data_IF_858335986789
#
_entry.id   IF_858335986789
#
_cell.length_a   1.000
_cell.length_b   1.000
_cell.length_c   1.000
_cell.angle_alpha   90.00
_cell.angle_beta   90.00
_cell.angle_gamma   90.00
#
_symmetry.space_group_name_H-M   'P 1'
#
loop_
_entity.id
_entity.type
_entity.pdbx_description
1 polymer ?
#
# COMPACT_ATOMS: atom_id res chain seq x y z
N UNK A 1 6.54 1.50 8.90
CA UNK A 1 5.83 2.78 9.03
C UNK A 1 5.35 2.80 10.81
N UNK A 2 5.54 4.07 11.04
CA UNK A 2 4.70 4.08 12.29
C UNK A 2 3.34 4.55 12.14
N UNK A 3 2.60 4.91 13.26
CA UNK A 3 1.17 5.85 13.23
C UNK A 3 1.51 7.13 13.02
N UNK A 4 0.44 7.91 13.66
CA UNK A 4 0.57 9.42 13.97
C UNK A 4 1.64 9.21 14.89
N UNK A 5 2.71 10.37 15.04
CA UNK A 5 3.97 10.53 15.95
C UNK A 5 3.72 12.11 16.11
N UNK A 6 3.49 12.93 16.00
CA UNK A 6 2.62 14.25 15.75
C UNK A 6 2.70 14.59 17.65
N UNK A 7 3.37 15.83 17.49
CA UNK A 7 3.37 16.15 18.84
C UNK A 7 1.95 16.63 19.81
N UNK A 8 0.73 16.97 18.72
CA UNK A 8 -0.50 16.67 19.32
C UNK A 8 -1.45 15.19 18.58
N UNK A 9 -0.55 14.60 18.91
CA UNK A 9 -1.90 13.21 18.55
C UNK A 9 -2.44 13.03 19.37
N UNK A 10 -3.83 12.58 19.40
CA UNK A 10 -4.88 12.10 19.83
C UNK A 10 -4.97 10.25 20.09
N UNK A 11 -5.06 9.57 20.71
CA UNK A 11 -5.15 8.09 20.85
C UNK A 11 -6.29 7.65 21.04
N UNK A 12 -6.94 6.77 20.79
CA UNK A 12 -7.99 6.07 20.96
C UNK A 12 -7.79 5.05 22.75
N UNK A 13 -9.07 4.74 22.48
CA UNK A 13 -9.10 3.65 23.60
C UNK A 13 -8.37 2.21 23.89
N UNK A 14 -8.06 2.53 22.84
CA UNK A 14 -7.48 0.75 22.44
C UNK A 14 -5.74 1.60 22.46
N UNK A 15 -5.26 2.67 22.37
CA UNK A 15 -3.95 2.89 22.46
C UNK A 15 -3.44 3.42 21.16
N UNK A 16 -4.09 3.40 19.84
CA UNK A 16 -3.87 3.98 19.05
C UNK A 16 -4.16 5.16 18.06
N UNK A 17 -2.75 5.84 17.75
CA UNK A 17 -2.72 7.07 17.35
C UNK A 17 -3.39 7.36 15.90
N UNK A 18 -4.44 8.37 16.11
CA UNK A 18 -5.45 8.59 14.86
C UNK A 18 -5.78 10.13 14.77
N UNK A 19 -5.97 10.37 12.85
CA UNK A 19 -6.20 11.30 12.49
C UNK A 19 -7.68 12.39 13.01
N UNK A 20 -7.12 13.95 13.80
CA UNK A 20 -8.48 14.32 13.95
C UNK A 20 -8.71 15.98 13.37
N UNK A 21 -10.07 16.22 12.77
CA UNK A 21 -9.98 17.60 12.42
C UNK A 21 -9.85 18.63 12.79
N UNK A 22 -10.10 18.51 14.34
CA UNK A 22 -10.28 19.00 15.91
C UNK A 22 -11.52 19.76 15.85
N UNK A 23 -11.90 20.62 17.05
CA UNK A 23 -12.88 20.96 17.15
C UNK A 23 -12.78 22.19 18.38
N UNK A 24 -13.02 23.49 17.26
CA UNK A 24 -12.56 24.89 17.66
C UNK A 24 -13.31 25.38 19.38
N UNK A 25 -14.02 24.35 19.91
CA UNK A 25 -14.81 24.75 20.82
C UNK A 25 -14.28 24.23 22.31
N UNK A 26 -13.66 23.04 21.80
CA UNK A 26 -13.05 22.11 22.72
C UNK A 26 -11.14 21.65 22.34
N UNK A 27 -10.28 23.06 21.86
CA UNK A 27 -9.15 22.80 21.06
C UNK A 27 -8.49 22.03 21.87
N UNK A 28 -8.28 21.86 23.36
CA UNK A 28 -7.29 21.17 24.61
C UNK A 28 -7.86 19.76 24.51
N UNK A 29 -8.72 19.67 23.93
CA UNK A 29 -9.00 17.99 23.72
C UNK A 29 -8.92 17.58 22.41
N UNK A 30 -9.55 18.13 21.41
CA UNK A 30 -9.83 17.90 19.98
C UNK A 30 -8.91 18.79 19.36
N UNK A 31 -7.63 18.82 18.70
CA UNK A 31 -6.49 19.87 18.33
C UNK A 31 -6.58 18.83 16.61
N UNK A 32 -6.70 19.95 16.00
CA UNK A 32 -6.50 19.20 14.65
C UNK A 32 -5.12 18.30 14.36
N UNK A 33 -4.73 17.61 14.05
CA UNK A 33 -3.79 16.62 14.21
C UNK A 33 -2.69 17.26 13.06
N UNK A 34 -1.49 17.37 13.29
CA UNK A 34 -0.24 18.32 12.59
C UNK A 34 0.11 17.41 11.59
N UNK A 35 0.24 17.31 10.34
CA UNK A 35 1.06 16.48 9.45
C UNK A 35 2.52 16.84 9.35
N UNK A 36 3.35 16.04 10.08
CA UNK A 36 4.81 16.18 10.14
C UNK A 36 5.36 15.86 8.50
N UNK A 37 6.38 16.38 8.62
CA UNK A 37 7.32 16.15 7.26
C UNK A 37 7.62 14.43 7.78
N UNK A 38 8.41 14.08 8.98
CA UNK A 38 8.54 12.64 8.75
C UNK A 38 7.56 11.82 8.74
N UNK A 39 6.67 11.83 9.27
CA UNK A 39 5.01 11.05 8.71
C UNK A 39 4.85 11.07 7.21
N UNK A 40 4.83 12.14 6.57
CA UNK A 40 4.54 12.41 5.28
C UNK A 40 6.15 11.73 4.43
N UNK A 41 6.81 11.67 4.57
CA UNK A 41 8.29 11.59 4.31
C UNK A 41 8.32 9.50 4.57
N UNK A 42 7.67 8.90 5.83
CA UNK A 42 7.66 7.85 5.74
C UNK A 42 6.13 7.30 4.95
N UNK A 43 5.05 7.68 4.99
CA UNK A 43 4.12 7.35 3.53
C UNK A 43 4.47 7.27 2.42
N UNK A 44 5.04 8.18 2.12
CA UNK A 44 5.72 8.64 1.10
C UNK A 44 6.63 7.44 0.58
N UNK A 45 7.94 6.68 1.43
CA UNK A 45 8.97 5.76 1.00
C UNK A 45 8.17 4.15 0.85
N UNK A 46 6.70 4.46 1.69
CA UNK A 46 6.42 2.79 1.42
C UNK A 46 5.30 2.58 0.02
N UNK A 47 5.28 3.81 -0.13
CA UNK A 47 4.50 3.85 -1.34
C UNK A 47 5.39 3.54 -2.83
N UNK A 48 6.72 4.57 -2.38
CA UNK A 48 7.83 4.32 -3.47
C UNK A 48 8.13 2.94 -3.66
N UNK A 49 9.02 2.23 -2.60
CA UNK A 49 9.76 1.19 -2.37
C UNK A 49 8.81 -0.11 -2.83
N UNK A 50 7.46 -0.10 -2.78
CA UNK A 50 6.15 -1.07 -3.14
C UNK A 50 6.68 -0.78 -4.91
N UNK A 51 6.04 0.48 -5.55
CA UNK A 51 6.37 0.60 -6.34
C UNK A 51 7.70 0.10 -7.26
N UNK A 52 9.17 0.92 -7.03
CA UNK A 52 10.37 0.05 -7.43
C UNK A 52 10.72 -1.20 -6.73
N UNK A 53 9.81 -2.46 -6.16
CA UNK A 53 9.50 -3.67 -5.94
C UNK A 53 9.16 -4.11 -7.13
N UNK A 54 8.23 -3.84 -7.90
CA UNK A 54 7.71 -4.37 -9.10
C UNK A 54 8.49 -3.48 -10.44
N UNK A 55 10.18 -3.31 -10.19
CA UNK A 55 10.72 -3.12 -11.32
C UNK A 55 10.23 -1.78 -12.15
N UNK A 56 9.32 -0.67 -11.52
CA UNK A 56 9.16 -0.03 -12.05
C UNK A 56 9.84 1.52 -11.46
N UNK A 57 10.20 2.46 -12.92
CA UNK A 57 10.84 4.14 -11.99
C UNK A 57 10.10 4.81 -11.77
N UNK A 58 10.24 5.42 -10.17
CA UNK A 58 9.30 6.58 -10.11
C UNK A 58 9.47 7.91 -11.30
N UNK A 59 8.72 8.63 -11.55
CA UNK A 59 8.59 9.83 -12.54
C UNK A 59 7.65 10.51 -11.67
N UNK A 60 7.95 12.09 -11.35
CA UNK A 60 7.39 13.52 -10.85
C UNK A 60 6.31 13.29 -12.21
N UNK A 61 6.27 13.26 -13.14
CA UNK A 61 5.15 13.22 -14.32
C UNK A 61 4.06 12.29 -14.31
N UNK A 62 4.57 11.04 -13.45
CA UNK A 62 3.51 9.87 -13.84
C UNK A 62 2.78 9.80 -12.78
N UNK A 63 1.70 9.95 -13.06
CA UNK A 63 0.73 10.13 -11.56
C UNK A 63 -0.29 8.53 -11.44
N UNK A 64 0.11 7.19 -12.40
CA UNK A 64 -0.09 6.37 -12.20
C UNK A 64 0.70 5.16 -11.50
N UNK A 65 2.06 4.98 -11.31
CA UNK A 65 3.16 4.88 -11.05
C UNK A 65 2.26 3.16 -9.70
N UNK A 66 2.03 3.67 -8.69
CA UNK A 66 1.22 2.96 -7.78
C UNK A 66 -0.25 1.81 -8.53
N UNK A 67 -1.21 2.30 -9.38
CA UNK A 67 -1.60 1.73 -10.28
C UNK A 67 -1.16 0.33 -10.90
N UNK A 68 -0.03 0.93 -11.69
CA UNK A 68 1.03 -0.44 -12.27
C UNK A 68 1.70 -1.15 -11.56
N UNK A 69 2.10 -1.00 -10.55
CA UNK A 69 2.52 -1.02 -9.27
C UNK A 69 1.66 -2.63 -9.17
N UNK A 70 0.55 -2.40 -8.77
CA UNK A 70 -0.45 -3.13 -8.10
C UNK A 70 -0.69 -4.23 -9.09
N UNK A 71 -1.34 -3.86 -10.66
CA UNK A 71 -1.36 -5.11 -11.33
C UNK A 71 -0.28 -5.77 -11.88
N UNK A 72 0.92 -5.35 -12.00
CA UNK A 72 2.13 -6.07 -11.89
C UNK A 72 2.69 -6.91 -11.04
N UNK A 73 1.90 -6.62 -9.25
CA UNK A 73 2.29 -7.34 -8.46
C UNK A 73 0.70 -8.82 -8.67
N UNK A 74 -0.08 -8.32 -8.93
CA UNK A 74 -1.10 -9.25 -9.25
C UNK A 74 -1.04 -10.28 -10.47
N UNK A 75 -0.50 -9.73 -11.37
CA UNK A 75 0.18 -10.58 -12.66
C UNK A 75 1.03 -11.46 -12.13
N UNK A 76 2.11 -11.46 -11.60
CA UNK A 76 3.22 -11.89 -11.16
C UNK A 76 2.91 -12.84 -9.91
N UNK A 77 1.84 -12.72 -9.48
CA UNK A 77 1.38 -13.66 -8.48
C UNK A 77 0.68 -14.62 -8.76
N UNK A 78 -0.31 -14.63 -10.62
CA UNK A 78 -0.85 -15.45 -11.39
C UNK A 78 -0.44 -16.09 -11.97
N UNK A 79 1.16 -15.93 -12.35
CA UNK A 79 1.85 -16.62 -13.45
C UNK A 79 1.94 -17.76 -12.95
N UNK A 80 2.81 -18.20 -11.85
CA UNK A 80 2.79 -19.58 -11.09
C UNK A 80 1.57 -20.36 -11.14
N UNK A 81 0.70 -20.17 -10.93
CA UNK A 81 -0.78 -20.83 -10.73
C UNK A 81 -1.19 -21.28 -12.13
N UNK A 82 -1.52 -20.46 -13.56
CA UNK A 82 -1.54 -20.48 -14.35
C UNK A 82 -0.25 -21.39 -15.20
N UNK A 83 0.89 -21.41 -14.69
CA UNK A 83 2.07 -22.34 -15.21
C UNK A 83 1.31 -24.07 -14.14
N UNK A 84 1.12 -24.01 -13.11
CA UNK A 84 0.42 -24.95 -12.41
C UNK A 84 -0.32 -25.54 -13.24
N UNK A 85 -1.91 -25.03 -13.37
CA UNK A 85 -2.79 -25.76 -14.27
C UNK A 85 -2.39 -25.98 -15.67
N UNK A 86 -1.48 -25.42 -16.26
CA UNK A 86 -0.94 -25.84 -17.89
C UNK A 86 -0.51 -27.29 -17.29
N UNK A 87 0.28 -27.36 -16.75
CA UNK A 87 1.02 -28.82 -15.65
C UNK A 87 -0.14 -29.94 -15.91
N UNK A 88 -1.09 -29.38 -14.76
CA UNK A 88 -1.84 -29.92 -14.96
C UNK A 88 -2.91 -30.95 -15.88
N UNK A 89 -3.25 -29.86 -16.54
CA UNK A 89 -3.81 -30.23 -18.13
C UNK A 89 -2.52 -31.26 -19.08
N UNK A 90 -1.02 -30.74 -18.89
CA UNK A 90 -0.65 -31.80 -19.72
C UNK A 90 -0.61 -33.19 -19.07
N UNK A 91 -0.95 -33.18 -17.84
CA UNK A 91 -0.89 -34.56 -16.93
C UNK A 91 -1.84 -35.14 -17.32
N UNK A 92 -3.38 -34.29 -17.25
CA UNK A 92 -4.48 -35.37 -16.84
C UNK A 92 -4.81 -35.55 -18.92
N UNK A 93 -4.49 -34.35 -19.89
CA UNK A 93 -5.18 -34.84 -21.06
C UNK A 93 -4.11 -34.35 -22.04
N UNK A 94 -2.77 -34.90 -21.67
CA UNK A 94 -1.45 -34.93 -22.67
C UNK A 94 -1.33 -36.40 -23.03
N UNK A 95 -2.05 -37.19 -23.13
CA UNK A 95 -2.15 -38.51 -24.04
C UNK A 95 -3.74 -38.44 -24.86
N UNK A 96 -4.25 -37.61 -24.90
CA UNK A 96 -5.79 -37.53 -25.80
C UNK A 96 -5.71 -36.11 -25.95
N UNK A 97 -4.89 -35.58 -27.19
CA UNK A 97 -5.39 -34.34 -28.26
C UNK A 97 -6.64 -34.91 -28.45
N UNK A 98 -7.50 -33.87 -29.01
CA UNK A 98 -8.98 -34.18 -29.81
C UNK A 98 -8.18 -33.80 -31.45
#
# INVERSE_FOLDING_TARGET
MHRIDSKNVLTDEQGRNFFTGGNPHKPEKDEATWLSADWLNAVQEELCSFIESQGLELSKNNHNGLGLAVQKAVQNALIPVNEQLRKLSEEIYGGKKP
#
